data_IF_269869776997
#
_entry.id   IF_269869776997
#
_cell.length_a   1.000
_cell.length_b   1.000
_cell.length_c   1.000
_cell.angle_alpha   90.00
_cell.angle_beta   90.00
_cell.angle_gamma   90.00
#
_symmetry.space_group_name_H-M   'P 1'
#
loop_
_entity.id
_entity.type
_entity.pdbx_description
1 polymer ?
#
# COMPACT_ATOMS: atom_id res chain seq x y z
N UNK A 1 -2.67 -39.87 -33.63
CA UNK A 1 -3.14 -38.35 -33.85
C UNK A 1 -2.16 -37.70 -34.83
N UNK A 2 -2.80 -37.11 -35.99
CA UNK A 2 -1.92 -36.13 -37.06
C UNK A 2 -1.38 -35.59 -36.29
N UNK A 3 0.59 -35.19 -36.32
CA UNK A 3 1.46 -34.26 -35.80
C UNK A 3 0.96 -32.49 -36.15
N UNK A 4 0.59 -32.63 -37.54
CA UNK A 4 -0.08 -31.46 -38.20
C UNK A 4 -1.45 -31.00 -37.25
N UNK A 5 -2.08 -32.11 -37.02
CA UNK A 5 -3.61 -31.41 -36.11
C UNK A 5 -3.36 -30.78 -34.70
N UNK A 6 -2.14 -31.79 -33.90
CA UNK A 6 -1.72 -31.67 -32.56
C UNK A 6 -0.85 -29.89 -32.53
N UNK A 7 0.12 -29.86 -33.54
CA UNK A 7 0.81 -28.69 -33.42
C UNK A 7 0.22 -27.61 -33.46
N UNK A 8 -1.09 -27.57 -34.42
CA UNK A 8 -2.31 -26.27 -35.01
C UNK A 8 -3.11 -26.34 -33.53
N UNK A 9 -3.07 -27.31 -32.87
CA UNK A 9 -4.33 -26.93 -31.40
C UNK A 9 -3.29 -26.22 -30.54
N UNK A 10 -2.05 -27.15 -30.56
CA UNK A 10 -0.62 -26.51 -29.62
C UNK A 10 -0.73 -24.49 -30.07
N UNK A 11 -0.39 -24.39 -31.37
CA UNK A 11 -0.16 -23.12 -31.64
C UNK A 11 -1.00 -22.43 -31.30
N UNK A 12 -2.30 -22.38 -31.78
CA UNK A 12 -3.89 -21.83 -31.45
C UNK A 12 -3.59 -21.28 -30.25
N UNK A 13 -3.50 -22.30 -29.15
CA UNK A 13 -4.33 -22.09 -27.77
C UNK A 13 -2.50 -21.18 -27.21
N UNK A 14 -1.50 -21.45 -27.72
CA UNK A 14 -0.37 -20.47 -27.44
C UNK A 14 -0.63 -19.30 -28.44
N UNK A 15 -1.34 -19.04 -28.63
CA UNK A 15 -1.26 -17.14 -29.24
C UNK A 15 -2.84 -16.77 -28.69
N UNK A 16 -3.69 -17.44 -27.98
CA UNK A 16 -4.53 -17.00 -27.39
C UNK A 16 -4.37 -17.08 -25.91
N UNK A 17 -3.59 -17.59 -25.39
CA UNK A 17 -2.59 -17.39 -23.80
C UNK A 17 -1.89 -16.42 -24.06
N UNK A 18 -1.10 -15.91 -24.87
CA UNK A 18 -0.01 -14.75 -24.76
C UNK A 18 -1.15 -13.86 -25.36
N UNK A 19 -2.30 -13.26 -26.14
CA UNK A 19 -3.08 -12.53 -26.07
C UNK A 19 -3.74 -12.40 -24.29
N UNK A 20 -4.24 -13.40 -24.02
CA UNK A 20 -4.69 -12.83 -22.93
C UNK A 20 -4.28 -12.29 -21.64
N UNK A 21 -2.70 -12.82 -21.86
CA UNK A 21 -1.48 -11.98 -20.65
C UNK A 21 -1.31 -11.04 -21.31
N UNK A 22 -1.34 -10.28 -22.53
CA UNK A 22 -0.51 -8.94 -22.67
C UNK A 22 -2.31 -7.97 -22.37
N UNK A 23 -3.44 -8.72 -22.58
CA UNK A 23 -4.62 -7.91 -21.65
C UNK A 23 -4.42 -7.77 -20.49
N UNK A 24 -4.17 -8.82 -19.65
CA UNK A 24 -3.98 -9.04 -17.97
C UNK A 24 -2.53 -7.76 -17.78
N UNK A 25 -1.82 -8.15 -18.87
CA UNK A 25 -0.38 -6.68 -18.27
C UNK A 25 -1.41 -5.72 -18.33
N UNK A 26 -1.84 -5.39 -19.69
CA UNK A 26 -2.29 -4.25 -19.74
C UNK A 26 -3.52 -3.58 -18.60
N UNK A 27 -4.24 -4.02 -18.26
CA UNK A 27 -4.99 -3.89 -16.61
C UNK A 27 -4.58 -3.97 -15.44
N UNK A 28 -3.38 -4.76 -15.13
CA UNK A 28 -3.03 -4.89 -13.74
C UNK A 28 -1.66 -3.32 -14.00
N UNK A 29 -1.15 -2.79 -15.07
CA UNK A 29 -0.61 -1.74 -15.54
C UNK A 29 -1.43 -0.47 -15.04
N UNK A 30 -2.84 -0.14 -15.59
CA UNK A 30 -3.73 0.65 -15.31
C UNK A 30 -4.45 0.56 -13.46
N UNK A 31 -3.88 -0.91 -13.17
CA UNK A 31 -4.52 -0.47 -11.90
C UNK A 31 -3.64 -0.22 -10.97
N UNK A 32 -2.10 -0.90 -11.36
CA UNK A 32 -1.03 0.23 -10.83
C UNK A 32 -1.07 1.92 -10.66
N UNK A 33 -1.21 2.01 -11.91
CA UNK A 33 -1.34 3.55 -12.32
C UNK A 33 -2.04 4.69 -11.41
N UNK A 34 -3.51 4.32 -11.49
CA UNK A 34 -4.83 4.39 -10.12
C UNK A 34 -4.51 4.40 -9.08
N UNK A 35 -3.72 3.38 -7.97
CA UNK A 35 -3.43 3.22 -6.85
C UNK A 35 -2.38 4.22 -6.77
N UNK A 36 -0.88 4.29 -7.58
CA UNK A 36 -0.20 5.41 -7.51
C UNK A 36 -0.64 6.69 -7.49
N UNK A 37 -1.53 6.69 -8.53
CA UNK A 37 -1.82 8.39 -8.46
C UNK A 37 -2.86 9.05 -7.39
N UNK A 38 -3.75 8.10 -6.71
CA UNK A 38 -5.00 8.19 -6.12
C UNK A 38 -3.89 8.34 -4.98
N UNK A 39 -2.72 7.62 -4.13
CA UNK A 39 -2.50 7.86 -2.83
C UNK A 39 -1.51 8.64 -2.84
N UNK A 40 -0.97 8.97 -4.06
CA UNK A 40 0.05 10.36 -4.19
C UNK A 40 -0.52 11.47 -4.03
N UNK A 41 -1.91 11.86 -5.19
CA UNK A 41 -2.76 12.88 -4.99
C UNK A 41 -3.13 13.51 -3.64
N UNK A 42 -3.66 12.13 -2.88
CA UNK A 42 -4.58 12.62 -1.57
C UNK A 42 -3.18 12.62 -0.70
N UNK A 43 -2.19 12.27 -0.48
CA UNK A 43 -1.29 12.46 0.68
C UNK A 43 -0.71 13.84 0.34
N UNK A 44 -0.14 14.41 -0.95
CA UNK A 44 0.12 15.85 -1.09
C UNK A 44 -0.92 16.64 -0.91
N UNK A 45 -2.50 16.23 -0.54
CA UNK A 45 -3.57 17.21 0.04
C UNK A 45 -3.00 17.33 1.22
N UNK A 46 -2.35 16.50 2.19
CA UNK A 46 -2.52 16.62 3.17
C UNK A 46 -1.66 17.63 3.82
N UNK A 47 -0.69 18.19 2.99
CA UNK A 47 0.45 19.00 3.27
C UNK A 47 1.35 18.27 4.47
N UNK A 48 1.73 17.09 4.66
CA UNK A 48 2.43 16.45 6.16
C UNK A 48 3.39 16.33 5.28
N UNK A 49 5.06 17.45 5.86
CA UNK A 49 6.14 17.23 5.74
C UNK A 49 7.00 16.02 6.48
N UNK A 50 7.51 15.57 6.55
CA UNK A 50 8.60 14.72 7.29
C UNK A 50 9.53 14.88 7.70
N UNK A 51 9.54 14.37 9.37
CA UNK A 51 10.35 15.03 9.85
C UNK A 51 12.03 14.84 9.22
N UNK A 52 13.10 15.10 9.93
CA UNK A 52 14.31 14.93 9.37
C UNK A 52 14.86 13.54 10.59
N UNK A 53 14.26 13.57 11.80
CA UNK A 53 14.64 12.47 12.68
C UNK A 53 13.12 12.19 13.24
N UNK A 54 12.80 10.58 13.53
CA UNK A 54 11.78 10.08 14.59
C UNK A 54 11.38 10.21 15.57
N UNK A 55 12.71 11.06 16.32
CA UNK A 55 13.00 11.37 17.86
C UNK A 55 13.37 9.72 18.62
N UNK A 56 12.95 8.69 17.96
CA UNK A 56 13.75 7.27 18.30
C UNK A 56 14.55 7.22 18.12
N UNK A 57 15.71 6.73 19.71
CA UNK A 57 16.66 6.75 19.38
C UNK A 57 17.35 4.82 19.00
N UNK A 58 16.03 4.31 19.21
CA UNK A 58 16.59 3.34 19.34
C UNK A 58 15.92 2.23 17.64
N UNK A 59 16.06 3.09 16.43
CA UNK A 59 15.39 3.05 15.41
C UNK A 59 16.99 2.62 14.67
N UNK A 60 16.27 1.33 13.55
CA UNK A 60 17.47 0.83 13.20
C UNK A 60 18.19 1.95 12.15
N UNK A 61 19.62 1.42 11.26
CA UNK A 61 20.14 2.49 10.71
C UNK A 61 19.36 3.02 9.39
N UNK A 62 18.72 1.63 8.66
CA UNK A 62 18.17 2.48 7.50
C UNK A 62 16.80 2.92 7.71
N UNK A 63 16.04 3.18 9.32
CA UNK A 63 15.16 3.74 9.56
C UNK A 63 15.59 5.25 9.67
N UNK A 64 16.21 5.43 10.04
CA UNK A 64 17.36 6.90 10.52
C UNK A 64 17.56 7.74 8.98
N UNK A 65 18.42 6.75 8.17
CA UNK A 65 18.82 7.08 7.20
C UNK A 65 17.83 7.53 6.05
N UNK A 66 16.54 6.80 5.82
CA UNK A 66 14.85 7.17 5.34
C UNK A 66 14.43 8.61 5.57
N UNK A 67 14.57 8.87 6.96
CA UNK A 67 13.86 10.13 7.97
C UNK A 67 14.70 11.45 7.34
N UNK A 68 16.30 11.12 7.62
CA UNK A 68 17.26 12.05 7.04
C UNK A 68 17.13 12.43 5.66
N UNK A 69 16.98 11.32 4.62
CA UNK A 69 16.90 11.46 3.13
C UNK A 69 15.39 12.38 2.64
N UNK A 70 14.45 12.14 3.49
CA UNK A 70 13.17 12.45 3.33
C UNK A 70 12.76 13.96 4.34
N UNK A 71 13.70 14.48 5.00
CA UNK A 71 13.32 15.56 5.89
C UNK A 71 12.97 16.54 5.27
N UNK A 72 11.83 17.27 5.89
CA UNK A 72 11.34 18.32 5.07
C UNK A 72 10.55 18.49 3.87
N UNK A 73 10.66 16.90 2.85
CA UNK A 73 9.87 16.64 1.77
C UNK A 73 8.12 16.60 2.17
N UNK A 74 7.55 16.71 1.19
CA UNK A 74 6.16 16.65 1.29
C UNK A 74 5.92 15.26 1.39
N UNK A 75 5.18 14.61 2.26
CA UNK A 75 4.55 12.90 2.03
C UNK A 75 4.01 12.78 0.74
N UNK A 76 3.77 11.69 -0.47
CA UNK A 76 3.42 12.23 -1.92
C UNK A 76 3.81 10.23 -1.77
N UNK A 77 3.99 9.43 -0.98
CA UNK A 77 4.46 7.99 -1.47
C UNK A 77 3.62 7.08 -0.27
N UNK A 78 3.03 5.89 -0.35
CA UNK A 78 2.31 5.14 0.20
C UNK A 78 3.66 4.98 1.48
N UNK A 79 5.27 4.66 0.73
CA UNK A 79 6.03 4.38 1.82
C UNK A 79 6.62 5.41 2.87
N UNK A 80 6.20 6.98 2.37
CA UNK A 80 6.65 7.58 2.97
C UNK A 80 5.61 7.69 4.40
N UNK A 81 4.22 7.02 3.82
CA UNK A 81 3.09 7.35 4.97
C UNK A 81 3.69 5.80 5.63
N UNK A 82 3.65 4.61 4.85
CA UNK A 82 4.04 3.59 6.52
C UNK A 82 5.27 4.28 7.13
N UNK A 83 5.97 4.60 6.52
CA UNK A 83 7.28 5.41 7.92
C UNK A 83 7.25 6.09 8.71
N UNK A 84 6.35 7.09 8.06
CA UNK A 84 5.63 8.03 9.02
C UNK A 84 4.72 7.66 10.26
N UNK A 85 4.10 6.62 9.68
CA UNK A 85 2.70 6.06 10.28
C UNK A 85 3.54 5.20 11.46
N UNK A 86 4.45 4.51 10.66
CA UNK A 86 5.21 3.54 11.94
C UNK A 86 6.13 4.22 12.94
N UNK A 87 7.37 4.59 12.23
CA UNK A 87 8.56 4.93 13.32
C UNK A 87 8.22 6.25 13.84
N UNK A 88 7.21 7.13 13.37
CA UNK A 88 7.01 8.72 13.74
C UNK A 88 5.89 8.31 14.55
N UNK A 89 4.56 8.27 14.25
CA UNK A 89 3.34 8.22 15.02
C UNK A 89 3.56 7.07 15.79
N UNK A 90 4.03 6.54 15.43
CA UNK A 90 3.84 4.87 16.89
C UNK A 90 4.75 5.16 17.75
N UNK A 91 6.02 5.79 17.59
CA UNK A 91 6.58 5.92 18.56
C UNK A 91 6.31 7.17 20.05
N UNK A 92 5.64 8.09 18.74
CA UNK A 92 4.98 9.25 19.82
C UNK A 92 3.57 8.43 20.51
N UNK A 93 2.95 7.84 20.07
CA UNK A 93 1.58 7.51 20.57
C UNK A 93 1.59 6.31 21.43
N UNK A 94 2.75 5.71 21.13
CA UNK A 94 3.52 5.03 22.23
C UNK A 94 3.94 5.46 23.81
N UNK A 95 3.83 6.91 24.05
CA UNK A 95 4.63 7.35 24.81
C UNK A 95 3.33 8.36 25.31
N UNK A 96 2.09 8.28 24.60
CA UNK A 96 0.65 8.46 25.20
C UNK A 96 0.02 7.53 25.64
N UNK A 97 -1.46 7.75 26.89
CA UNK A 97 -2.40 6.82 26.87
C UNK A 97 -2.68 6.08 25.89
N UNK A 98 -3.12 4.63 26.08
CA UNK A 98 -3.95 4.08 25.07
C UNK A 98 -4.69 4.54 24.56
N UNK A 99 -5.78 4.79 23.48
CA UNK A 99 -7.80 5.22 23.46
C UNK A 99 -8.19 5.14 24.57
N UNK A 100 -8.52 3.24 24.80
CA UNK A 100 -9.27 3.25 25.58
C UNK A 100 -8.95 3.84 27.06
N UNK A 101 -8.04 3.64 27.47
CA UNK A 101 -7.26 4.70 29.35
C UNK A 101 -7.89 5.61 28.96
N UNK A 102 -7.24 6.84 27.90
CA UNK A 102 -7.58 7.96 27.66
C UNK A 102 -8.97 8.67 28.00
N UNK A 103 -9.97 7.41 27.12
CA UNK A 103 -11.07 7.91 26.71
C UNK A 103 -11.98 7.48 28.33
N UNK A 104 -11.27 6.24 28.98
CA UNK A 104 -11.61 6.02 30.13
C UNK A 104 -11.75 7.31 31.01
N UNK A 105 -10.39 8.07 31.43
CA UNK A 105 -9.63 9.09 32.04
C UNK A 105 -10.79 10.27 31.86
N UNK A 106 -11.16 10.98 30.40
CA UNK A 106 -12.05 11.75 29.93
C UNK A 106 -13.52 11.12 30.70
N UNK A 107 -14.16 10.14 30.55
CA UNK A 107 -15.58 9.88 30.70
C UNK A 107 -15.95 9.81 32.35
N UNK A 108 -14.48 9.38 33.47
CA UNK A 108 -14.35 9.35 34.90
C UNK A 108 -14.16 10.80 35.16
N UNK A 109 -13.35 12.18 34.85
CA UNK A 109 -13.09 13.16 35.00
C UNK A 109 -14.51 14.13 34.53
N UNK A 110 -15.18 13.24 33.29
CA UNK A 110 -15.86 14.66 32.64
C UNK A 110 -17.45 14.23 34.35
N UNK A 111 -17.13 12.88 34.41
CA UNK A 111 -18.57 12.70 35.39
C UNK A 111 -17.97 13.43 36.75
N UNK A 112 -17.40 13.30 37.27
CA UNK A 112 -16.71 14.11 38.67
C UNK A 112 -17.25 15.32 38.24
N UNK A 113 -16.76 15.94 37.28
CA UNK A 113 -17.08 18.00 37.23
C UNK A 113 -18.35 17.90 37.18
N UNK A 114 -18.67 17.23 36.16
CA UNK A 114 -20.72 17.27 36.20
C UNK A 114 -21.25 17.44 37.92
N UNK A 115 -20.87 16.36 38.83
CA UNK A 115 -21.18 16.04 40.20
C UNK A 115 -20.84 17.01 40.67
N UNK A 116 -19.85 18.45 40.44
CA UNK A 116 -19.21 19.10 41.13
C UNK A 116 -18.90 20.53 40.26
N UNK A 117 -20.20 21.63 39.64
CA UNK A 117 -19.73 22.00 38.87
C UNK A 117 -19.41 23.15 39.25
N UNK A 118 -19.18 24.00 40.66
CA UNK A 118 -18.26 24.64 40.87
C UNK A 118 -16.87 24.34 41.26
N UNK A 119 -16.33 23.16 41.22
CA UNK A 119 -15.10 23.15 41.32
C UNK A 119 -14.40 23.08 40.36
N UNK A 120 -13.90 24.05 40.50
CA UNK A 120 -12.62 24.44 39.23
C UNK A 120 -11.07 23.84 38.88
N UNK A 121 -11.10 23.04 39.80
CA UNK A 121 -10.13 22.00 40.07
C UNK A 121 -10.59 20.81 39.31
N UNK A 122 -11.60 20.42 39.10
CA UNK A 122 -12.35 19.28 38.91
C UNK A 122 -12.52 19.71 37.34
N UNK A 123 -13.08 20.78 36.89
CA UNK A 123 -13.34 21.30 35.45
C UNK A 123 -11.76 21.30 34.66
N UNK A 124 -10.83 21.67 35.45
CA UNK A 124 -9.55 21.38 34.79
C UNK A 124 -9.36 20.17 34.33
N UNK A 125 -9.24 19.54 35.33
CA UNK A 125 -8.95 18.05 34.62
C UNK A 125 -9.52 17.77 33.70
N UNK A 126 -11.04 17.54 34.16
CA UNK A 126 -11.84 17.24 32.96
C UNK A 126 -11.51 17.45 31.09
N UNK A 127 -10.87 19.26 30.88
CA UNK A 127 -10.66 19.72 29.80
C UNK A 127 -9.02 18.57 29.69
N UNK A 128 -7.98 18.77 30.64
CA UNK A 128 -7.00 18.21 30.15
C UNK A 128 -7.23 16.42 29.58
N UNK A 129 -8.14 16.20 30.46
CA UNK A 129 -8.46 14.54 30.31
C UNK A 129 -9.02 14.45 28.77
N UNK A 130 -10.01 15.24 28.46
CA UNK A 130 -10.46 15.55 27.07
C UNK A 130 -9.23 15.90 25.83
N UNK A 131 -8.56 17.33 26.29
CA UNK A 131 -8.10 17.37 25.12
C UNK A 131 -6.66 15.75 25.08
N UNK A 132 -6.68 15.16 25.80
CA UNK A 132 -5.71 14.11 25.82
C UNK A 132 -6.28 13.26 24.75
N UNK A 133 -7.53 12.85 25.08
CA UNK A 133 -8.60 11.84 24.50
C UNK A 133 -8.39 12.40 23.18
N UNK A 134 -8.37 13.58 22.33
CA UNK A 134 -8.66 14.07 21.29
C UNK A 134 -7.01 14.03 20.58
N UNK A 135 -6.08 14.30 21.19
CA UNK A 135 -4.85 14.23 21.02
C UNK A 135 -4.56 12.77 20.40
N UNK A 136 -4.75 11.69 21.28
CA UNK A 136 -4.85 10.60 20.97
C UNK A 136 -5.86 9.55 19.93
N UNK A 137 -6.96 10.16 19.94
CA UNK A 137 -7.82 9.64 19.05
C UNK A 137 -7.15 10.43 17.63
N UNK A 138 -6.93 11.26 17.39
CA UNK A 138 -6.42 12.10 16.24
C UNK A 138 -5.72 11.86 15.57
N UNK A 139 -4.84 11.41 16.14
CA UNK A 139 -3.03 10.29 16.39
C UNK A 139 -3.17 9.33 15.83
N UNK A 140 -4.25 8.19 16.51
CA UNK A 140 -4.10 6.76 15.98
C UNK A 140 -5.32 6.98 14.89
N UNK A 141 -6.19 7.73 14.54
CA UNK A 141 -6.97 7.52 13.64
C UNK A 141 -5.79 8.07 12.23
N UNK A 142 -5.01 9.18 12.24
CA UNK A 142 -3.82 9.32 11.34
C UNK A 142 -3.01 8.48 10.98
N UNK A 143 -2.59 7.71 12.26
CA UNK A 143 -1.81 6.55 11.69
C UNK A 143 -2.69 5.35 11.06
N UNK A 144 -3.49 4.70 10.98
CA UNK A 144 -4.54 4.58 10.62
C UNK A 144 -5.18 4.40 9.11
N UNK A 145 -5.19 5.54 8.58
CA UNK A 145 -5.71 6.21 7.47
C UNK A 145 -4.60 6.20 6.76
N UNK A 146 -3.14 6.64 7.10
CA UNK A 146 -2.10 6.86 6.39
C UNK A 146 -1.54 5.13 6.49
N UNK A 147 -1.95 4.42 7.21
CA UNK A 147 -1.35 2.93 7.28
C UNK A 147 -2.67 2.01 6.10
N UNK A 148 -3.77 2.56 5.66
CA UNK A 148 -4.56 2.31 5.07
C UNK A 148 -4.17 2.72 3.41
N UNK A 149 -3.66 3.91 2.87
CA UNK A 149 -3.16 4.26 2.45
C UNK A 149 -1.97 3.57 1.55
N UNK A 150 -1.06 3.18 2.52
CA UNK A 150 0.00 2.48 2.33
C UNK A 150 -0.34 1.08 1.51
N UNK A 151 -1.41 0.22 2.29
CA UNK A 151 -2.08 -0.93 1.80
C UNK A 151 -2.70 -1.01 0.16
N UNK A 152 -2.79 0.26 -0.12
CA UNK A 152 -3.53 0.46 -1.31
C UNK A 152 -2.41 0.63 -2.78
N UNK A 153 -1.57 1.65 -1.70
CA UNK A 153 -0.06 1.90 -2.24
C UNK A 153 0.30 0.23 -3.00
N UNK A 154 0.56 -0.62 -2.05
CA UNK A 154 1.28 -1.73 -2.24
C UNK A 154 0.68 -2.64 -2.99
N UNK A 155 -0.89 -2.75 -3.15
CA UNK A 155 -1.98 -2.96 -4.03
C UNK A 155 -0.98 -3.10 -5.38
N UNK A 156 -1.36 -1.53 -5.94
CA UNK A 156 -0.64 -0.90 -6.98
C UNK A 156 0.69 -1.08 -7.63
N UNK A 157 1.56 -1.68 -6.51
CA UNK A 157 3.20 -2.19 -6.63
C UNK A 157 2.97 -3.27 -7.04
N UNK A 158 2.20 -3.98 -6.23
CA UNK A 158 2.20 -5.92 -6.52
C UNK A 158 1.62 -5.78 -7.98
N UNK A 159 0.58 -4.74 -8.61
CA UNK A 159 -0.10 -4.89 -9.47
C UNK A 159 0.87 -4.57 -10.59
N UNK A 160 1.87 -3.93 -10.46
CA UNK A 160 3.07 -3.50 -11.95
C UNK A 160 3.82 -4.35 -11.61
N UNK A 161 4.26 -5.38 -10.60
CA UNK A 161 4.78 -6.22 -10.59
C UNK A 161 4.39 -7.55 -11.34
N UNK A 162 3.31 -7.99 -11.36
CA UNK A 162 2.55 -8.89 -11.72
C UNK A 162 1.92 -8.12 -13.53
N UNK A 163 1.97 -7.04 -13.53
CA UNK A 163 1.95 -6.60 -15.43
C UNK A 163 3.34 -7.06 -16.11
N UNK A 164 4.46 -6.87 -15.46
CA UNK A 164 5.84 -7.10 -15.51
C UNK A 164 5.87 -8.83 -16.20
N UNK A 165 5.38 -9.38 -15.39
CA UNK A 165 5.68 -11.07 -15.08
C UNK A 165 4.58 -11.30 -16.43
N UNK A 166 3.62 -11.07 -16.56
CA UNK A 166 2.36 -11.34 -17.31
C UNK A 166 3.22 -10.73 -18.73
N UNK A 167 3.29 -9.69 -18.74
CA UNK A 167 4.07 -9.22 -20.20
C UNK A 167 5.62 -10.10 -21.13
N UNK A 168 6.58 -9.95 -19.96
CA UNK A 168 6.95 -11.26 -20.25
C UNK A 168 6.62 -13.26 -20.81
N UNK A 169 5.78 -12.92 -19.60
CA UNK A 169 4.77 -14.47 -20.51
C UNK A 169 4.39 -14.36 -21.20
N UNK A 170 3.63 -13.46 -21.84
CA UNK A 170 2.93 -13.32 -22.67
C UNK A 170 3.77 -13.09 -24.24
N UNK A 171 5.16 -12.42 -24.24
CA UNK A 171 6.25 -12.21 -24.99
C UNK A 171 6.41 -13.77 -25.37
N UNK A 172 7.17 -14.35 -24.37
CA UNK A 172 7.49 -15.59 -24.39
C UNK A 172 6.50 -16.60 -25.02
N UNK A 173 5.13 -16.51 -25.10
CA UNK A 173 4.62 -17.35 -25.34
C UNK A 173 4.01 -16.93 -26.79
N UNK A 174 4.72 -15.67 -27.29
CA UNK A 174 3.82 -15.17 -28.52
C UNK A 174 5.21 -15.74 -29.53
N UNK A 175 6.35 -15.84 -29.12
CA UNK A 175 7.40 -16.63 -29.65
C UNK A 175 7.72 -18.00 -30.09
N UNK A 176 7.05 -18.60 -29.13
CA UNK A 176 6.81 -20.10 -28.90
C UNK A 176 6.07 -20.27 -29.91
N UNK A 177 4.37 -19.49 -30.08
CA UNK A 177 3.62 -20.06 -30.70
C UNK A 177 3.78 -19.29 -32.56
N UNK A 178 4.97 -18.24 -32.67
CA UNK A 178 5.36 -18.24 -33.64
C UNK A 178 6.02 -19.20 -34.02
N UNK A 179 7.05 -19.96 -33.59
CA UNK A 179 8.24 -21.04 -33.60
C UNK A 179 7.11 -22.11 -33.85
N UNK A 180 6.18 -22.59 -33.51
CA UNK A 180 4.94 -23.48 -33.56
C UNK A 180 4.38 -23.68 -35.07
N UNK A 181 4.23 -22.08 -35.38
CA UNK A 181 3.72 -21.92 -36.56
C UNK A 181 4.48 -21.92 -37.77
N UNK A 182 5.75 -21.62 -37.60
CA UNK A 182 6.36 -22.08 -38.58
C UNK A 182 7.24 -23.66 -38.63
N UNK A 183 6.93 -24.59 -37.53
CA UNK A 183 7.30 -25.87 -37.63
C UNK A 183 6.02 -26.59 -38.14
N UNK A 184 4.88 -25.89 -37.80
CA UNK A 184 3.18 -26.70 -38.61
C UNK A 184 3.59 -26.47 -40.18
N UNK A 185 3.90 -25.55 -40.41
CA UNK A 185 4.11 -24.97 -42.27
C UNK A 185 5.14 -26.03 -42.76
N UNK A 186 6.30 -27.14 -41.89
CA UNK A 186 7.37 -27.31 -42.60
C UNK A 186 6.72 -28.85 -42.38
N UNK A 187 5.67 -29.50 -41.50
CA UNK A 187 5.75 -30.76 -40.96
C UNK A 187 4.69 -31.77 -42.39
N UNK A 188 5.28 -32.64 -42.54
CA UNK A 188 4.55 -33.19 -44.01
C UNK A 188 3.39 -33.92 -43.43
N UNK A 189 2.62 -34.48 -44.17
CA UNK A 189 0.87 -34.67 -43.99
C UNK A 189 1.23 -35.94 -43.33
N UNK A 190 1.78 -36.46 -43.75
CA UNK A 190 1.93 -38.40 -43.35
C UNK A 190 2.38 -38.11 -41.49
N UNK A 191 2.88 -37.12 -41.19
CA UNK A 191 3.77 -37.31 -39.97
C UNK A 191 2.66 -38.01 -39.04
N UNK A 192 3.06 -38.70 -38.03
CA UNK A 192 2.26 -38.96 -36.87
C UNK A 192 2.64 -38.74 -35.15
N UNK A 193 2.19 -38.34 -34.19
CA UNK A 193 2.54 -38.30 -32.99
C UNK A 193 2.95 -39.23 -32.52
#
# INVERSE_FOLDING_TARGET
MKRRTFDGIVTLVGFGLSLFLFVAAGLMNWGYSFADSAVSSQLAAQKISLPATTGNPDDAAATVAFFKENGGKLMTTGKQAQMYADHYLGFHLSRMATYADASTTARTTAGAAAANPSDAALQKAADSAQATLDTVFKGVTLRGTLLTAYAFWELGQIARISAGVALIGGLLLLVLSMAGWVHLRRTPAEATI
#
